data_IF_751737837735
#
_entry.id   IF_751737837735
#
_cell.length_a   1.000
_cell.length_b   1.000
_cell.length_c   1.000
_cell.angle_alpha   90.00
_cell.angle_beta   90.00
_cell.angle_gamma   90.00
#
_symmetry.space_group_name_H-M   'P 1'
#
loop_
_entity.id
_entity.type
_entity.pdbx_description
1 polymer ?
#
# COMPACT_ATOMS: atom_id res chain seq x y z
N UNK A 1 5.91 -21.71 -4.98
CA UNK A 1 6.23 -20.42 -4.94
C UNK A 1 5.21 -19.38 -3.71
N UNK A 2 5.85 -18.32 -3.31
CA UNK A 2 5.56 -17.29 -2.68
C UNK A 2 4.05 -16.22 -3.13
N UNK A 3 4.54 -15.56 -4.64
CA UNK A 3 3.48 -15.32 -5.25
C UNK A 3 3.36 -15.68 -6.71
N UNK A 4 2.64 -15.24 -7.64
CA UNK A 4 3.07 -14.90 -9.45
C UNK A 4 2.31 -14.21 -9.63
N UNK A 5 3.42 -13.82 -10.42
CA UNK A 5 3.52 -12.12 -11.33
C UNK A 5 3.30 -12.22 -12.35
N UNK A 6 1.89 -12.14 -13.37
CA UNK A 6 1.62 -12.35 -14.72
C UNK A 6 1.71 -10.63 -15.12
N UNK A 7 2.87 -10.09 -16.06
CA UNK A 7 2.08 -8.81 -17.05
C UNK A 7 1.56 -9.19 -17.87
N UNK A 8 -0.06 -8.41 -17.85
CA UNK A 8 -0.83 -8.78 -19.03
C UNK A 8 -0.51 -7.79 -19.98
N UNK A 9 -0.06 -6.57 -19.94
CA UNK A 9 -0.61 -5.83 -20.96
C UNK A 9 0.67 -4.54 -21.11
N UNK A 10 1.37 -3.91 -21.56
CA UNK A 10 2.02 -2.89 -21.58
C UNK A 10 1.84 -1.82 -22.77
N UNK A 11 1.76 -0.33 -22.69
CA UNK A 11 1.13 0.28 -23.09
C UNK A 11 2.69 1.08 -23.56
N UNK A 12 3.09 0.96 -24.51
CA UNK A 12 4.51 2.47 -25.12
C UNK A 12 3.69 3.19 -25.61
N UNK A 13 4.46 4.28 -25.03
CA UNK A 13 4.52 5.32 -25.65
C UNK A 13 5.64 5.47 -26.32
N UNK A 14 5.67 6.55 -27.55
CA UNK A 14 6.83 6.48 -28.08
C UNK A 14 8.04 7.34 -27.24
N UNK A 15 9.02 6.38 -26.75
CA UNK A 15 10.27 6.89 -26.39
C UNK A 15 10.74 7.06 -24.88
N UNK A 16 9.42 6.34 -24.23
CA UNK A 16 9.27 6.56 -22.50
C UNK A 16 9.06 5.10 -21.87
N UNK A 17 8.99 5.20 -20.73
CA UNK A 17 8.59 3.49 -19.89
C UNK A 17 7.24 3.45 -20.23
N UNK A 18 7.23 2.31 -20.18
CA UNK A 18 5.17 2.14 -20.63
C UNK A 18 4.76 1.80 -19.24
N UNK A 19 3.63 1.84 -19.05
CA UNK A 19 2.33 1.45 -18.46
C UNK A 19 2.11 0.48 -18.57
N UNK A 20 2.11 -0.58 -17.41
CA UNK A 20 1.74 -1.62 -17.63
C UNK A 20 0.54 -2.48 -16.67
N UNK A 21 0.03 -3.09 -17.11
CA UNK A 21 -1.29 -4.12 -16.25
C UNK A 21 -0.80 -5.30 -16.36
N UNK A 22 -1.11 -6.02 -15.12
CA UNK A 22 -0.42 -7.44 -14.25
C UNK A 22 -1.48 -7.97 -13.50
N UNK A 23 -1.25 -8.98 -13.24
CA UNK A 23 -1.84 -9.69 -12.10
C UNK A 23 -1.30 -10.14 -10.69
N UNK A 24 -1.33 -9.76 -9.81
CA UNK A 24 -0.76 -10.33 -8.44
C UNK A 24 -1.63 -11.71 -7.95
N UNK A 25 -0.83 -12.91 -8.24
CA UNK A 25 -1.65 -13.62 -7.17
C UNK A 25 -0.59 -14.18 -5.91
N UNK A 26 -1.84 -13.90 -4.81
CA UNK A 26 -1.44 -14.26 -3.45
C UNK A 26 -2.12 -15.28 -2.92
N UNK A 27 -2.12 -15.61 -1.34
CA UNK A 27 -2.12 -16.45 -0.49
C UNK A 27 -3.99 -16.60 -0.31
N UNK A 28 -4.32 -15.08 -0.09
CA UNK A 28 -5.58 -14.43 -0.08
C UNK A 28 -6.58 -13.73 -0.92
N UNK A 29 -5.88 -14.10 -2.52
CA UNK A 29 -6.21 -13.52 -3.59
C UNK A 29 -5.79 -13.04 -4.77
N UNK A 30 -6.17 -12.19 -5.40
CA UNK A 30 -6.01 -11.94 -6.91
C UNK A 30 -5.86 -10.70 -6.33
N UNK A 31 -4.84 -9.80 -7.01
CA UNK A 31 -4.37 -8.51 -7.04
C UNK A 31 -4.26 -7.80 -8.70
N UNK A 32 -5.32 -6.78 -9.21
CA UNK A 32 -5.19 -6.63 -10.26
C UNK A 32 -4.46 -5.11 -10.59
N UNK A 33 -2.71 -5.08 -10.67
CA UNK A 33 -2.21 -4.20 -11.18
C UNK A 33 -2.59 -2.89 -12.41
N UNK A 34 -2.08 -1.83 -12.25
CA UNK A 34 -1.30 -0.99 -10.69
C UNK A 34 -2.68 -1.02 -9.91
N UNK A 35 -2.64 -0.84 -8.25
CA UNK A 35 -3.33 -0.75 -7.38
C UNK A 35 -3.04 -0.05 -6.60
N UNK A 36 -3.32 0.76 -5.53
CA UNK A 36 -3.75 1.63 -4.70
C UNK A 36 -3.76 0.54 -3.65
N UNK A 37 -3.13 0.82 -2.14
CA UNK A 37 -2.79 0.05 -1.13
C UNK A 37 -3.31 0.98 0.03
N UNK A 38 -4.88 0.71 0.53
CA UNK A 38 -5.01 1.67 1.69
C UNK A 38 -4.78 1.30 2.76
N UNK A 39 -3.91 2.62 3.41
CA UNK A 39 -2.92 2.33 4.53
C UNK A 39 -3.96 1.88 6.09
N UNK A 40 -3.86 0.32 6.86
CA UNK A 40 -4.25 -0.06 7.79
C UNK A 40 -3.49 -0.22 8.92
N UNK A 41 -2.94 0.71 9.34
CA UNK A 41 -1.79 1.17 10.56
C UNK A 41 -1.76 -0.09 11.62
N UNK A 42 -3.16 0.00 12.13
CA UNK A 42 -3.46 -0.99 13.60
C UNK A 42 -4.20 -2.03 13.51
N UNK A 43 -3.85 -2.92 11.67
CA UNK A 43 -5.02 -3.48 11.83
C UNK A 43 -6.29 -3.24 11.15
N UNK A 44 -6.27 -1.66 11.06
CA UNK A 44 -7.75 -0.89 10.83
C UNK A 44 -7.21 0.33 9.69
N UNK A 45 -7.73 0.37 8.66
CA UNK A 45 -7.83 1.76 7.96
C UNK A 45 -8.36 3.11 8.68
N UNK A 46 -8.32 3.74 9.17
CA UNK A 46 -8.75 4.81 9.97
C UNK A 46 -9.74 4.84 9.69
N UNK A 47 -11.04 4.88 10.47
CA UNK A 47 -12.30 4.83 10.67
C UNK A 47 -13.15 4.64 9.26
N UNK A 48 -12.58 3.37 8.67
CA UNK A 48 -13.37 2.63 7.73
C UNK A 48 -13.58 1.31 8.02
N UNK A 49 -14.76 1.11 8.27
CA UNK A 49 -15.22 -0.50 8.21
C UNK A 49 -14.75 -1.45 7.61
N UNK A 50 -14.58 -2.58 7.74
CA UNK A 50 -13.93 -3.65 6.48
C UNK A 50 -14.89 -4.26 5.06
N UNK A 51 -16.13 -3.98 5.48
CA UNK A 51 -17.33 -4.41 4.75
C UNK A 51 -16.94 -3.11 3.89
N UNK A 52 -17.10 -1.76 4.43
CA UNK A 52 -17.05 -0.77 3.60
C UNK A 52 -15.75 -0.90 2.66
N UNK A 53 -14.23 -1.32 3.20
CA UNK A 53 -13.65 -1.37 2.34
C UNK A 53 -13.20 -2.35 1.40
N UNK A 54 -14.53 -3.60 1.35
CA UNK A 54 -14.75 -4.45 0.59
C UNK A 54 -15.43 -3.77 -0.80
N UNK A 55 -16.63 -2.82 -0.15
CA UNK A 55 -17.30 -2.62 -1.00
C UNK A 55 -17.27 -1.24 -1.85
N UNK A 56 -15.89 -0.22 -1.72
CA UNK A 56 -16.15 1.16 -1.80
C UNK A 56 -15.82 1.21 -3.52
N UNK A 57 -15.82 2.30 -4.02
CA UNK A 57 -15.06 2.10 -5.16
C UNK A 57 -16.39 2.01 -6.31
N UNK A 58 -16.16 2.34 -7.67
CA UNK A 58 -17.66 2.33 -8.24
C UNK A 58 -18.05 1.03 -9.02
N UNK A 59 -19.22 1.12 -9.14
CA UNK A 59 -20.12 -0.04 -9.61
C UNK A 59 -19.78 -0.84 -11.07
N UNK A 60 -19.09 -1.65 -10.87
CA UNK A 60 -19.14 -2.56 -12.35
C UNK A 60 -20.44 -2.68 -13.37
N UNK A 61 -20.62 -1.87 -13.73
CA UNK A 61 -21.50 -1.84 -14.98
C UNK A 61 -21.76 -3.04 -15.85
N UNK A 62 -22.24 -4.34 -16.03
CA UNK A 62 -22.29 -5.25 -16.57
C UNK A 62 -22.06 -7.15 -16.47
N UNK A 63 -22.01 -7.18 -14.96
CA UNK A 63 -21.87 -8.35 -14.21
C UNK A 63 -23.05 -8.63 -13.19
N UNK A 64 -24.49 -8.64 -13.85
CA UNK A 64 -25.71 -8.76 -13.09
C UNK A 64 -25.68 -10.19 -12.77
N UNK A 65 -25.38 -10.48 -11.40
CA UNK A 65 -25.08 -11.50 -11.23
C UNK A 65 -25.08 -11.29 -9.23
N UNK A 66 -25.47 -10.98 -8.80
CA UNK A 66 -25.78 -10.97 -6.96
C UNK A 66 -25.81 -12.96 -7.31
N UNK A 67 -25.10 -13.10 -7.12
CA UNK A 67 -24.93 -15.05 -6.85
C UNK A 67 -24.29 -14.81 -5.35
N UNK A 68 -25.23 -15.14 -4.25
CA UNK A 68 -24.64 -15.14 -3.35
C UNK A 68 -23.65 -17.03 -3.12
N UNK A 69 -22.46 -16.32 -3.11
CA UNK A 69 -21.38 -17.36 -2.89
C UNK A 69 -20.16 -16.98 -3.32
N UNK A 70 -19.84 -16.08 -4.28
CA UNK A 70 -18.85 -15.70 -4.93
C UNK A 70 -17.86 -13.72 -4.10
N UNK A 71 -17.78 -14.43 -3.24
CA UNK A 71 -17.23 -13.22 -2.56
C UNK A 71 -16.13 -12.16 -3.14
N UNK A 72 -15.25 -13.42 -3.72
CA UNK A 72 -13.96 -13.11 -4.21
C UNK A 72 -14.42 -12.69 -6.00
N UNK A 73 -15.06 -12.27 -6.70
CA UNK A 73 -15.11 -11.88 -7.98
C UNK A 73 -15.43 -10.77 -8.14
N UNK A 74 -14.28 -9.48 -9.15
CA UNK A 74 -13.45 -8.84 -9.42
C UNK A 74 -14.31 -7.61 -9.65
N UNK A 75 -14.36 -6.36 -8.82
CA UNK A 75 -13.89 -5.19 -9.48
C UNK A 75 -14.49 -3.86 -8.59
N UNK A 76 -14.95 -4.57 -7.36
CA UNK A 76 -15.94 -3.18 -6.39
C UNK A 76 -14.27 -3.42 -5.03
N UNK A 77 -14.10 -2.32 -4.69
CA UNK A 77 -13.83 -2.37 -3.18
C UNK A 77 -11.59 -2.01 -3.37
N UNK A 78 -11.22 -2.08 -1.92
CA UNK A 78 -9.98 -2.57 -2.19
C UNK A 78 -9.34 -4.09 -2.34
N UNK A 79 -8.47 -4.18 -3.53
CA UNK A 79 -7.70 -5.35 -3.77
C UNK A 79 -7.24 -5.82 -2.33
N UNK A 80 -6.02 -5.13 -2.06
CA UNK A 80 -4.83 -5.34 -0.78
C UNK A 80 -5.28 -3.94 -0.04
N UNK A 81 -4.79 -4.13 1.17
CA UNK A 81 -4.22 -2.78 2.36
C UNK A 81 -2.67 -3.45 2.39
N UNK A 82 -2.46 -2.43 3.44
CA UNK A 82 -1.46 -2.21 4.49
C UNK A 82 -1.48 -2.36 5.80
N UNK A 83 -1.08 -3.28 6.32
CA UNK A 83 -0.64 -2.74 7.58
C UNK A 83 0.72 -2.36 8.31
N UNK A 84 0.88 -2.12 9.61
CA UNK A 84 2.06 -1.73 9.93
C UNK A 84 2.70 -2.40 10.81
N UNK A 85 3.72 -3.21 10.84
CA UNK A 85 4.71 -3.99 11.70
C UNK A 85 4.99 -3.40 13.24
N UNK A 86 5.47 -2.37 12.97
CA UNK A 86 5.99 -1.64 14.24
C UNK A 86 4.63 -1.47 15.03
N UNK A 87 3.61 -0.65 14.61
CA UNK A 87 2.28 -0.73 15.70
C UNK A 87 1.61 -1.99 16.07
N UNK A 88 1.83 -2.98 15.46
CA UNK A 88 0.98 -4.55 15.50
C UNK A 88 2.04 -5.05 16.62
N UNK A 89 3.20 -5.17 16.12
CA UNK A 89 4.60 -5.01 17.47
C UNK A 89 4.08 -4.67 19.06
N UNK A 90 4.26 -3.53 18.87
CA UNK A 90 3.87 -3.00 20.10
C UNK A 90 2.23 -3.24 20.75
N UNK A 91 1.67 -2.85 19.97
CA UNK A 91 0.10 -2.90 20.29
C UNK A 91 -1.13 -3.77 19.03
N UNK A 92 -1.85 -4.88 19.49
CA UNK A 92 -1.65 -5.95 20.60
C UNK A 92 -0.05 -6.80 20.97
N UNK A 93 0.74 -6.45 20.06
CA UNK A 93 1.95 -7.51 20.10
C UNK A 93 1.46 -8.68 18.99
N UNK A 94 2.50 -9.35 18.18
CA UNK A 94 2.43 -9.63 17.04
C UNK A 94 2.50 -11.22 17.64
N UNK A 95 2.58 -12.13 18.72
CA UNK A 95 2.08 -13.22 19.45
C UNK A 95 0.67 -13.28 19.92
N UNK A 96 0.27 -11.82 19.89
CA UNK A 96 -1.28 -12.51 20.34
C UNK A 96 -2.17 -12.57 19.16
N UNK A 97 -1.76 -11.98 17.92
CA UNK A 97 -2.13 -12.25 16.77
C UNK A 97 -1.66 -13.14 15.97
N UNK A 98 -0.33 -13.80 15.98
CA UNK A 98 -0.46 -15.38 15.94
C UNK A 98 -1.17 -15.96 16.71
N UNK A 99 -1.29 -16.62 18.06
CA UNK A 99 -2.32 -17.25 18.40
C UNK A 99 -3.84 -17.26 17.83
N UNK A 100 -4.31 -15.94 17.24
CA UNK A 100 -5.35 -16.10 16.36
C UNK A 100 -5.69 -16.22 15.24
N UNK A 101 -4.25 -16.99 14.59
CA UNK A 101 -4.73 -17.20 13.23
C UNK A 101 -3.94 -16.05 12.22
N UNK A 102 -3.18 -15.36 12.40
CA UNK A 102 -2.85 -14.16 11.49
C UNK A 102 -3.57 -12.87 11.43
N UNK A 103 -3.46 -11.45 10.89
CA UNK A 103 -3.94 -10.56 10.93
C UNK A 103 -4.85 -10.53 10.53
N UNK A 104 -5.76 -11.71 8.91
CA UNK A 104 -6.24 -11.71 7.92
C UNK A 104 -7.80 -11.83 9.54
N UNK A 105 -7.52 -12.92 9.94
CA UNK A 105 -8.53 -13.13 11.03
C UNK A 105 -8.45 -12.40 12.46
N UNK A 106 -7.63 -11.80 12.50
CA UNK A 106 -8.02 -10.87 13.87
C UNK A 106 -8.87 -9.37 13.17
N UNK A 107 -8.53 -9.22 12.29
CA UNK A 107 -9.15 -8.19 11.85
C UNK A 107 -10.17 -8.54 10.80
N UNK A 108 -10.60 -9.58 10.76
CA UNK A 108 -11.85 -9.90 9.55
C UNK A 108 -11.66 -9.23 8.20
N UNK A 109 -10.10 -9.48 7.70
CA UNK A 109 -9.93 -9.38 6.31
C UNK A 109 -9.96 -10.43 5.37
N UNK A 110 -10.28 -10.46 4.53
CA UNK A 110 -10.56 -11.99 3.69
C UNK A 110 -9.72 -11.53 1.93
N UNK A 111 -9.26 -10.69 2.10
CA UNK A 111 -8.42 -10.15 0.28
C UNK A 111 -6.71 -10.32 1.47
N UNK A 112 -6.14 -9.95 0.13
CA UNK A 112 -4.73 -9.52 0.54
C UNK A 112 -3.72 -8.63 1.33
N UNK A 113 -3.09 -8.75 1.76
CA UNK A 113 -2.13 -7.50 2.91
C UNK A 113 -1.30 -7.92 2.83
N UNK A 114 -0.06 -6.72 2.63
CA UNK A 114 0.97 -6.27 2.90
C UNK A 114 1.42 -5.57 4.35
N UNK A 115 2.57 -6.39 5.14
CA UNK A 115 3.26 -5.27 6.54
C UNK A 115 4.16 -4.66 5.84
N UNK A 116 4.71 -3.62 6.42
CA UNK A 116 5.67 -3.10 6.36
C UNK A 116 6.60 -3.78 7.03
N UNK A 117 8.14 -3.34 6.77
CA UNK A 117 9.09 -3.71 7.28
C UNK A 117 9.19 -2.65 9.15
N UNK A 118 8.69 -2.13 9.30
CA UNK A 118 8.76 -1.43 10.72
C UNK A 118 9.75 -0.53 10.82
N UNK A 119 10.83 -0.87 9.72
CA UNK A 119 12.18 0.11 9.68
C UNK A 119 11.78 1.60 9.64
N UNK A 120 10.89 2.36 9.04
CA UNK A 120 9.97 3.76 8.63
C UNK A 120 9.88 4.22 9.95
N UNK A 121 9.35 3.69 10.95
CA UNK A 121 8.43 4.10 11.81
C UNK A 121 9.56 4.05 13.08
N UNK A 122 10.62 2.94 13.42
CA UNK A 122 11.41 3.08 14.27
C UNK A 122 11.95 4.36 14.02
N UNK A 123 12.41 4.75 12.76
CA UNK A 123 13.50 5.89 12.09
C UNK A 123 12.65 7.68 13.16
N UNK A 124 11.19 7.26 12.50
CA UNK A 124 10.23 8.18 12.21
C UNK A 124 9.79 9.00 13.67
N UNK A 125 9.65 7.73 14.81
CA UNK A 125 8.78 7.96 15.95
C UNK A 125 9.76 7.48 17.24
N UNK A 126 10.64 7.29 17.37
CA UNK A 126 11.93 7.28 18.09
C UNK A 126 12.64 8.08 17.93
N UNK A 127 12.71 8.90 19.44
CA UNK A 127 13.35 10.18 19.57
C UNK A 127 14.61 9.84 19.82
N UNK A 128 14.48 8.53 20.46
CA UNK A 128 15.92 7.69 21.28
C UNK A 128 16.12 6.65 20.63
N UNK A 129 16.65 6.24 19.23
CA UNK A 129 17.11 5.00 18.72
C UNK A 129 19.17 4.80 18.44
N UNK A 130 19.54 3.98 18.57
CA UNK A 130 21.23 3.52 17.97
C UNK A 130 20.37 2.53 17.38
N UNK A 131 21.49 3.00 15.87
CA UNK A 131 21.44 2.12 14.79
C UNK A 131 22.83 1.13 14.99
N UNK A 132 23.02 -0.15 14.77
CA UNK A 132 23.95 -0.78 14.56
C UNK A 132 24.37 -1.48 13.52
N UNK A 133 24.98 -2.32 12.94
CA UNK A 133 25.01 -3.58 11.87
C UNK A 133 23.86 -4.46 12.31
N UNK A 134 23.68 -5.06 13.35
CA UNK A 134 23.26 -5.44 14.11
C UNK A 134 21.55 -5.62 14.09
N UNK A 135 21.40 -4.34 14.41
CA UNK A 135 19.51 -3.66 14.42
C UNK A 135 19.83 -2.52 14.65
N UNK A 136 18.31 -2.18 15.67
CA UNK A 136 18.08 -0.71 15.99
C UNK A 136 17.60 -0.99 17.42
N UNK A 137 18.08 -0.73 18.19
CA UNK A 137 17.35 -0.13 19.26
C UNK A 137 17.18 1.02 19.61
N UNK A 138 15.44 1.10 19.95
CA UNK A 138 14.56 2.18 20.13
C UNK A 138 14.17 1.57 21.46
N UNK A 139 13.22 3.24 21.86
CA UNK A 139 12.07 3.49 22.82
C UNK A 139 10.79 3.55 22.30
N UNK A 140 9.81 2.23 23.25
CA UNK A 140 8.20 2.29 22.54
C UNK A 140 7.54 4.23 22.68
N UNK A 141 6.99 4.69 21.76
CA UNK A 141 6.09 5.91 21.88
C UNK A 141 5.19 5.69 22.75
N UNK A 142 4.76 4.08 22.83
CA UNK A 142 3.99 4.34 24.04
C UNK A 142 3.65 4.17 25.27
N UNK A 143 4.91 3.21 26.02
CA UNK A 143 5.15 2.98 26.89
C UNK A 143 6.77 3.74 27.74
N UNK A 144 7.23 3.65 26.44
CA UNK A 144 8.54 4.37 27.10
C UNK A 144 9.67 3.01 27.06
N UNK A 145 9.26 1.94 26.73
CA UNK A 145 9.51 0.54 27.24
C UNK A 145 11.19 0.37 26.20
N UNK A 146 12.23 0.04 25.98
CA UNK A 146 12.83 -0.32 25.35
C UNK A 146 13.04 -1.94 24.61
N UNK A 147 12.90 -1.73 23.47
CA UNK A 147 13.11 -2.81 22.22
C UNK A 147 14.27 -2.78 21.27
N UNK A 148 14.55 -4.09 20.53
CA UNK A 148 15.62 -3.88 20.00
C UNK A 148 15.05 -4.80 18.33
N UNK A 149 15.47 -4.51 17.33
CA UNK A 149 14.80 -5.07 16.13
C UNK A 149 16.21 -5.48 15.15
N UNK A 150 16.55 -6.31 15.13
CA UNK A 150 17.24 -6.83 14.42
C UNK A 150 16.25 -7.39 12.52
N UNK A 151 16.90 -8.00 11.51
CA UNK A 151 15.85 -7.79 10.47
C UNK A 151 15.44 -9.17 11.05
N UNK A 152 16.34 -10.48 11.45
CA UNK A 152 15.64 -11.41 11.89
C UNK A 152 14.23 -11.32 12.74
N UNK A 153 14.31 -10.44 14.01
CA UNK A 153 13.08 -10.03 14.28
C UNK A 153 12.01 -9.78 13.62
N UNK A 154 12.54 -8.55 12.59
CA UNK A 154 11.25 -8.17 11.49
C UNK A 154 10.69 -9.19 11.18
N UNK A 155 11.35 -10.15 10.40
CA UNK A 155 11.02 -11.29 9.89
C UNK A 155 10.17 -12.17 10.88
N UNK A 156 10.24 -12.71 11.67
CA UNK A 156 9.83 -12.89 12.55
C UNK A 156 8.58 -12.73 12.89
N UNK A 157 8.51 -11.27 13.52
CA UNK A 157 7.13 -10.76 13.54
C UNK A 157 6.18 -10.84 12.31
N UNK A 158 7.11 -10.24 11.12
CA UNK A 158 5.85 -10.18 9.91
C UNK A 158 5.57 -11.65 9.84
N UNK A 159 6.09 -12.78 10.18
CA UNK A 159 5.65 -14.20 9.37
C UNK A 159 4.67 -14.59 10.63
N UNK A 160 4.94 -14.22 12.23
CA UNK A 160 3.97 -13.97 13.03
C UNK A 160 2.29 -13.15 12.84
N UNK A 161 2.25 -12.30 12.08
CA UNK A 161 1.54 -11.60 11.77
C UNK A 161 0.73 -12.32 10.21
N UNK A 162 1.33 -12.74 9.72
CA UNK A 162 0.70 -13.52 8.62
C UNK A 162 0.11 -13.04 7.52
N UNK A 163 0.48 -11.78 7.06
CA UNK A 163 0.18 -10.73 5.48
C UNK A 163 0.95 -11.51 4.18
N UNK A 164 0.27 -11.38 3.12
CA UNK A 164 0.86 -12.12 2.08
C UNK A 164 1.96 -11.50 1.25
N UNK A 165 2.16 -10.44 1.58
CA UNK A 165 3.65 -9.25 1.29
C UNK A 165 4.07 -9.24 2.47
N UNK A 166 5.54 -9.79 2.88
CA UNK A 166 6.81 -8.50 3.43
C UNK A 166 7.64 -7.83 3.11
N UNK A 167 8.07 -7.10 3.96
CA UNK A 167 9.04 -6.18 3.33
C UNK A 167 10.69 -6.30 4.13
N UNK A 168 11.61 -6.93 3.60
CA UNK A 168 12.55 -6.87 4.11
C UNK A 168 13.00 -5.45 5.16
N UNK A 169 13.93 -5.86 6.27
CA UNK A 169 14.01 -4.92 7.54
C UNK A 169 15.46 -3.62 6.46
N UNK A 170 14.70 -2.41 6.85
CA UNK A 170 15.70 -1.25 5.70
C UNK A 170 16.08 0.08 6.86
N UNK A 171 17.13 0.70 6.60
CA UNK A 171 16.81 1.68 6.77
C UNK A 171 16.78 3.23 5.43
N UNK A 172 15.86 3.76 6.51
CA UNK A 172 15.71 4.81 5.50
C UNK A 172 16.41 6.27 6.18
N UNK A 173 17.08 7.14 5.05
CA UNK A 173 17.87 7.46 5.63
C UNK A 173 17.07 9.37 5.43
N UNK A 174 17.58 9.94 6.78
CA UNK A 174 17.08 11.46 6.48
C UNK A 174 17.16 11.86 4.86
N UNK A 175 16.43 13.26 4.96
CA UNK A 175 16.42 14.05 3.79
C UNK A 175 16.33 15.45 4.12
N UNK A 176 17.45 16.16 3.84
CA UNK A 176 18.39 15.95 3.12
C UNK A 176 19.83 14.84 3.54
N UNK A 177 20.40 14.66 3.09
CA UNK A 177 21.42 13.47 3.63
C UNK A 177 22.96 13.67 2.49
N UNK A 178 23.94 13.60 3.29
CA UNK A 178 25.15 13.54 2.40
C UNK A 178 25.34 12.12 1.27
N UNK A 179 25.96 12.11 0.18
CA UNK A 179 26.56 11.28 -0.38
C UNK A 179 26.65 9.98 0.09
N UNK A 180 27.92 10.04 1.34
CA UNK A 180 28.56 9.16 2.07
C UNK A 180 27.43 8.49 3.13
N UNK A 181 26.54 9.37 3.76
CA UNK A 181 25.93 8.98 4.87
C UNK A 181 24.38 7.90 4.16
N UNK A 182 24.19 8.51 2.71
CA UNK A 182 23.00 7.74 2.16
C UNK A 182 23.69 6.50 1.29
N UNK A 183 24.87 6.20 1.12
CA UNK A 183 26.07 4.82 0.93
C UNK A 183 25.97 3.99 2.05
N UNK A 184 26.69 4.93 2.75
CA UNK A 184 26.36 3.99 4.47
C UNK A 184 25.13 3.36 4.39
N UNK A 185 24.33 3.69 4.97
CA UNK A 185 22.94 3.87 4.87
C UNK A 185 22.47 2.30 3.78
N UNK A 186 22.24 2.35 2.77
CA UNK A 186 21.97 1.77 1.61
C UNK A 186 22.79 0.47 1.70
N UNK A 187 24.27 0.30 1.95
CA UNK A 187 25.07 -0.88 2.41
C UNK A 187 24.56 -1.12 3.41
N UNK A 188 24.33 -0.60 4.69
CA UNK A 188 23.63 -1.29 5.74
C UNK A 188 22.30 -2.28 5.54
N UNK A 189 21.13 -1.37 4.46
CA UNK A 189 20.51 -2.24 3.89
C UNK A 189 19.95 -3.37 3.45
N UNK A 190 21.42 -3.35 2.48
CA UNK A 190 21.70 -4.48 1.78
C UNK A 190 22.26 -5.47 2.53
N UNK A 191 22.97 -5.27 3.72
CA UNK A 191 23.12 -6.69 4.40
C UNK A 191 21.69 -6.99 5.61
N UNK A 192 20.77 -6.26 5.88
CA UNK A 192 19.66 -6.30 6.27
C UNK A 192 18.58 -7.00 5.13
N UNK A 193 18.62 -6.79 4.14
CA UNK A 193 18.19 -7.86 2.92
C UNK A 193 18.17 -8.97 2.85
N UNK A 194 19.74 -8.99 3.26
CA UNK A 194 20.30 -10.77 2.68
C UNK A 194 19.76 -11.60 4.17
N UNK A 195 20.14 -10.80 5.16
CA UNK A 195 19.61 -11.78 6.55
C UNK A 195 18.36 -11.73 6.79
N UNK A 196 17.30 -10.92 6.38
CA UNK A 196 15.82 -11.14 6.23
C UNK A 196 15.66 -12.16 5.02
N UNK A 197 16.40 -12.34 3.92
CA UNK A 197 16.05 -13.56 3.50
C UNK A 197 16.67 -14.65 3.80
N UNK A 198 17.54 -15.05 4.14
CA UNK A 198 18.16 -15.84 4.85
C UNK A 198 16.98 -16.28 6.08
N UNK A 199 16.75 -15.59 7.13
CA UNK A 199 15.82 -15.98 7.76
C UNK A 199 14.06 -16.63 7.42
N UNK A 200 14.12 -15.65 6.56
CA UNK A 200 12.50 -15.88 5.80
C UNK A 200 12.55 -17.56 5.14
N UNK A 201 13.44 -17.56 4.57
CA UNK A 201 14.17 -18.98 3.85
C UNK A 201 13.77 -19.93 4.87
N UNK A 202 14.47 -20.23 6.24
CA UNK A 202 14.07 -20.75 6.73
C UNK A 202 13.23 -21.27 7.80
N UNK A 203 12.07 -20.03 8.25
CA UNK A 203 10.88 -19.45 8.52
C UNK A 203 9.56 -19.78 8.09
N UNK A 204 9.51 -19.48 6.87
CA UNK A 204 8.46 -19.21 6.14
C UNK A 204 7.14 -20.14 5.68
N UNK A 205 7.58 -21.12 6.52
CA UNK A 205 6.54 -22.16 6.82
C UNK A 205 5.74 -22.09 8.00
N UNK A 206 6.15 -21.02 9.00
CA UNK A 206 5.41 -20.79 10.33
C UNK A 206 4.39 -19.72 10.27
N UNK A 207 4.37 -19.23 9.01
CA UNK A 207 3.16 -18.44 8.76
C UNK A 207 1.69 -19.25 9.29
N UNK A 208 0.84 -18.19 10.22
CA UNK A 208 0.03 -18.81 11.19
C UNK A 208 -1.46 -19.30 10.18
N UNK A 209 -1.73 -18.99 9.30
CA UNK A 209 -2.73 -19.50 8.19
C UNK A 209 -2.03 -21.14 7.53
N UNK A 210 -0.94 -21.36 7.07
CA UNK A 210 -0.61 -22.60 6.73
C UNK A 210 -0.65 -23.42 7.72
N UNK A 211 -1.40 -23.45 8.92
CA UNK A 211 -1.45 -24.88 10.17
C UNK A 211 -2.59 -24.81 10.07
N UNK A 212 -3.75 -24.27 9.92
CA UNK A 212 -4.98 -24.56 9.26
C UNK A 212 -5.58 -25.89 8.72
N UNK A 213 -4.32 -26.61 8.47
CA UNK A 213 -5.24 -27.99 7.42
C UNK A 213 -6.11 -28.98 8.38
N UNK A 214 -6.22 -28.62 9.17
CA UNK A 214 -7.52 -29.39 10.53
C UNK A 214 -8.61 -29.00 10.63
N UNK A 215 -9.52 -28.99 10.08
CA UNK A 215 -11.38 -28.77 10.21
C UNK A 215 -12.05 -27.55 10.03
N UNK A 216 -11.81 -27.41 9.01
CA UNK A 216 -13.14 -26.10 8.45
C UNK A 216 -13.48 -26.79 6.89
N UNK A 217 -13.92 -27.56 6.62
CA UNK A 217 -15.35 -27.87 5.84
C UNK A 217 -16.16 -26.03 5.68
N UNK A 218 -15.27 -25.28 5.11
CA UNK A 218 -16.23 -24.46 4.20
C UNK A 218 -15.49 -24.49 2.91
N UNK A 219 -15.10 -25.13 1.98
CA UNK A 219 -15.13 -25.13 0.30
C UNK A 219 -15.98 -23.88 -0.03
N UNK A 220 -14.61 -22.90 -0.24
CA UNK A 220 -14.94 -21.96 -1.26
C UNK A 220 -13.99 -22.40 -2.34
N UNK A 221 -14.40 -22.95 -3.37
CA UNK A 221 -13.41 -23.26 -4.20
C UNK A 221 -12.67 -22.27 -5.08
N UNK A 222 -12.18 -21.06 -4.19
CA UNK A 222 -11.42 -20.32 -4.92
C UNK A 222 -10.03 -20.36 -4.46
N UNK A 223 -9.54 -21.79 -3.97
CA UNK A 223 -8.05 -21.91 -3.40
C UNK A 223 -7.26 -23.00 -4.51
N UNK A 224 -7.12 -21.90 -5.82
CA UNK A 224 -6.51 -22.16 -7.00
C UNK A 224 -4.83 -22.20 -6.85
N UNK A 225 -4.49 -21.35 -5.87
CA UNK A 225 -2.99 -21.11 -5.76
C UNK A 225 -2.47 -21.82 -4.45
N UNK A 226 -1.45 -22.64 -4.82
CA UNK A 226 -0.66 -23.68 -4.07
C UNK A 226 0.43 -22.72 -3.18
N UNK A 227 0.13 -21.31 -3.12
CA UNK A 227 1.39 -20.59 -2.72
C UNK A 227 0.82 -20.90 -1.05
N UNK A 228 2.05 -21.17 -0.42
CA UNK A 228 1.92 -22.10 1.10
C UNK A 228 2.82 -20.58 1.93
N UNK A 229 3.34 -19.47 1.37
CA UNK A 229 4.29 -18.58 1.86
C UNK A 229 3.78 -17.09 1.59
N UNK A 230 4.33 -16.49 2.43
CA UNK A 230 4.27 -14.97 1.90
C UNK A 230 5.46 -14.57 0.96
N UNK A 231 5.07 -13.40 0.44
CA UNK A 231 6.61 -13.13 -0.36
C UNK A 231 6.86 -11.90 0.53
N UNK A 232 8.53 -12.07 0.31
CA UNK A 232 9.33 -11.17 0.74
C UNK A 232 9.64 -10.45 -0.46
N UNK A 233 9.29 -8.93 -0.59
CA UNK A 233 10.13 -8.15 -1.02
C UNK A 233 11.32 -7.40 -1.25
N UNK A 234 12.02 -7.10 -1.75
CA UNK A 234 13.47 -6.25 -1.29
C UNK A 234 12.95 -4.86 -1.36
N UNK A 235 13.74 -3.72 -0.72
CA UNK A 235 13.80 -2.46 -0.67
C UNK A 235 14.78 -1.80 -1.26
N UNK A 236 14.80 -1.03 -2.43
CA UNK A 236 15.58 -0.17 -2.84
C UNK A 236 15.33 0.95 -2.22
N UNK A 237 17.14 1.10 -1.39
CA UNK A 237 17.59 2.92 -1.24
C UNK A 237 18.27 3.39 -1.93
N UNK A 238 19.08 4.80 -1.47
CA UNK A 238 20.00 5.13 -2.18
C UNK A 238 19.75 6.74 -2.57
N UNK A 239 18.59 7.47 -1.65
CA UNK A 239 17.97 8.54 -1.69
C UNK A 239 17.94 9.40 -2.46
N UNK A 240 18.29 10.90 -2.88
CA UNK A 240 18.29 11.13 -4.03
C UNK A 240 19.41 11.20 -4.89
N UNK A 241 20.29 10.10 -4.84
CA UNK A 241 21.40 9.95 -5.82
C UNK A 241 20.99 8.40 -6.50
N UNK A 242 21.23 9.04 -8.16
CA UNK A 242 20.58 8.05 -9.48
C UNK A 242 22.05 6.90 -8.98
N UNK A 243 22.79 6.80 -9.17
CA UNK A 243 24.20 6.20 -9.13
C UNK A 243 23.71 5.09 -7.79
N UNK A 244 23.46 5.54 -6.53
CA UNK A 244 23.14 4.49 -5.33
C UNK A 244 22.03 3.58 -5.51
N UNK A 245 20.56 4.31 -6.15
CA UNK A 245 19.95 3.58 -6.71
C UNK A 245 19.90 2.82 -7.76
N UNK A 246 20.88 3.12 -8.51
CA UNK A 246 21.20 1.97 -9.42
C UNK A 246 21.73 0.58 -8.84
N UNK A 247 22.94 0.97 -7.90
CA UNK A 247 24.12 -0.09 -7.36
C UNK A 247 22.71 -0.54 -6.15
N UNK A 248 21.83 -0.30 -5.60
CA UNK A 248 21.20 -0.37 -4.81
C UNK A 248 19.93 -1.59 -5.67
N UNK A 249 19.66 -1.23 -6.84
CA UNK A 249 18.66 -1.94 -7.37
C UNK A 249 19.54 -3.39 -7.90
N UNK A 250 20.69 -2.67 -8.68
CA UNK A 250 21.36 -3.75 -9.36
C UNK A 250 21.54 -5.43 -8.51
N UNK A 251 22.40 -4.64 -7.13
CA UNK A 251 22.57 -5.58 -5.64
C UNK A 251 21.19 -6.73 -5.48
N UNK A 252 19.85 -5.88 -5.72
CA UNK A 252 18.86 -6.51 -4.49
C UNK A 252 18.32 -7.69 -5.71
N UNK A 253 18.00 -7.05 -7.08
CA UNK A 253 18.14 -8.00 -8.21
C UNK A 253 19.04 -9.56 -8.01
N UNK A 254 20.09 -9.37 -7.77
CA UNK A 254 21.16 -10.31 -7.60
C UNK A 254 20.59 -11.38 -6.90
N UNK A 255 20.10 -10.39 -5.76
CA UNK A 255 19.41 -11.33 -3.83
C UNK A 255 18.55 -12.15 -4.53
N UNK A 256 17.49 -12.34 -5.60
CA UNK A 256 16.27 -12.22 -6.46
C UNK A 256 15.25 -12.52 -5.12
N UNK A 257 14.43 -11.32 -5.35
CA UNK A 257 13.49 -11.12 -4.36
C UNK A 257 11.81 -11.12 -5.49
N UNK A 258 10.87 -11.71 -4.64
CA UNK A 258 9.41 -12.60 -5.38
C UNK A 258 9.17 -10.85 -5.92
N UNK A 259 9.24 -9.69 -5.36
CA UNK A 259 9.07 -8.17 -5.73
C UNK A 259 9.88 -7.32 -5.11
N UNK A 260 9.89 -6.10 -5.74
CA UNK A 260 10.56 -4.82 -5.23
C UNK A 260 10.13 -3.55 -5.33
N UNK A 261 10.62 -3.11 -4.05
CA UNK A 261 9.42 -1.76 -3.73
C UNK A 261 10.92 -0.97 -3.69
N UNK A 262 10.35 0.77 -3.99
CA UNK A 262 10.94 1.66 -4.10
C UNK A 262 11.08 2.57 -2.76
N UNK A 263 12.04 2.39 -1.62
CA UNK A 263 11.96 3.62 -0.50
C UNK A 263 12.89 4.33 -0.71
N UNK A 264 12.81 5.34 0.46
CA UNK A 264 13.49 6.60 0.93
C UNK A 264 12.97 7.59 -0.11
N UNK A 265 11.83 7.83 -0.22
CA UNK A 265 11.45 8.75 -1.72
C UNK A 265 9.83 9.31 -0.55
N UNK A 266 9.34 10.78 -1.10
CA UNK A 266 8.26 10.89 -0.29
C UNK A 266 8.51 11.62 0.85
N UNK A 267 9.73 12.11 1.60
CA UNK A 267 10.11 12.61 2.85
C UNK A 267 10.90 13.78 2.58
N UNK A 268 10.28 14.39 1.85
CA UNK A 268 10.40 16.30 2.23
C UNK A 268 10.51 16.73 0.51
N UNK A 269 11.43 15.74 -0.19
CA UNK A 269 12.09 16.50 -1.20
C UNK A 269 11.02 17.09 -2.54
N UNK A 270 11.39 17.53 -3.19
CA UNK A 270 10.51 18.18 -4.24
C UNK A 270 10.09 17.03 -5.19
N UNK A 271 8.80 17.28 -5.69
CA UNK A 271 8.02 15.94 -6.90
C UNK A 271 8.67 15.51 -7.96
N UNK A 272 9.45 16.38 -8.51
CA UNK A 272 10.23 16.20 -9.38
C UNK A 272 11.46 15.44 -9.01
N UNK A 273 12.12 15.52 -8.15
CA UNK A 273 13.00 14.43 -7.73
C UNK A 273 12.59 13.33 -7.33
N UNK A 274 11.48 13.25 -6.32
CA UNK A 274 10.86 12.20 -6.57
C UNK A 274 10.26 11.47 -7.79
N UNK A 275 10.15 11.79 -8.24
CA UNK A 275 9.50 11.31 -9.73
C UNK A 275 10.40 11.06 -10.62
N UNK A 276 11.78 11.91 -11.09
CA UNK A 276 13.25 11.11 -11.33
C UNK A 276 13.64 10.23 -10.92
N UNK A 277 13.94 10.15 -9.81
CA UNK A 277 14.28 8.58 -8.85
C UNK A 277 13.73 7.68 -9.04
N UNK A 278 11.96 7.57 -9.27
CA UNK A 278 11.45 6.41 -9.26
C UNK A 278 11.45 6.25 -11.43
N UNK A 279 11.85 6.84 -11.41
CA UNK A 279 12.15 6.59 -13.33
C UNK A 279 13.81 5.65 -13.56
N UNK A 280 14.70 6.27 -12.81
CA UNK A 280 16.13 5.78 -12.82
C UNK A 280 15.49 4.79 -12.14
N UNK A 281 15.10 4.33 -10.83
CA UNK A 281 15.45 3.29 -9.78
C UNK A 281 14.74 2.01 -11.26
N UNK A 282 13.52 2.32 -11.69
CA UNK A 282 12.74 1.82 -12.74
C UNK A 282 13.51 0.83 -13.54
N UNK A 283 14.44 1.45 -14.16
CA UNK A 283 15.31 0.98 -15.71
C UNK A 283 16.11 0.07 -14.81
N UNK A 284 16.37 -0.57 -13.54
CA UNK A 284 17.25 -1.24 -13.20
C UNK A 284 16.39 -2.77 -12.78
N UNK A 285 15.04 -2.29 -12.40
CA UNK A 285 13.90 -3.60 -11.60
C UNK A 285 13.44 -4.35 -12.66
N UNK A 286 13.07 -5.66 -12.48
CA UNK A 286 13.00 -6.88 -13.37
C UNK A 286 11.61 -6.25 -13.70
N UNK A 287 10.63 -7.03 -15.19
CA UNK A 287 10.33 -6.52 -15.68
C UNK A 287 8.83 -7.53 -15.43
N UNK A 288 9.24 -8.45 -15.10
CA UNK A 288 8.42 -9.79 -14.89
C UNK A 288 8.43 -9.94 -13.15
N UNK A 289 8.65 -8.87 -12.56
CA UNK A 289 8.60 -8.90 -11.23
C UNK A 289 7.44 -7.54 -10.53
N UNK A 290 6.43 -7.69 -9.53
CA UNK A 290 5.85 -6.45 -9.18
C UNK A 290 7.26 -5.13 -8.49
N UNK A 291 6.20 -4.18 -8.84
CA UNK A 291 7.35 -2.76 -8.41
C UNK A 291 6.47 -2.07 -7.33
N UNK A 292 6.87 -1.81 -6.75
CA UNK A 292 6.23 -1.23 -5.49
C UNK A 292 6.79 0.49 -5.19
N UNK A 293 6.15 1.21 -5.43
CA UNK A 293 6.76 2.82 -4.32
C UNK A 293 5.90 3.12 -3.30
N UNK A 294 6.67 3.37 -2.23
CA UNK A 294 6.76 3.38 -0.95
C UNK A 294 6.17 4.92 -0.56
N UNK A 295 4.93 4.68 0.30
CA UNK A 295 4.07 6.24 0.73
C UNK A 295 4.14 7.33 0.26
N UNK A 296 3.81 6.85 -1.41
CA UNK A 296 3.10 8.06 -2.58
C UNK A 296 1.40 8.09 -2.62
N UNK A 297 1.16 8.89 -3.10
CA UNK A 297 1.13 10.17 -3.24
C UNK A 297 -0.18 10.88 -3.33
N UNK A 298 -0.03 12.23 -4.29
CA UNK A 298 -1.36 12.42 -4.46
C UNK A 298 -1.88 11.85 -5.35
N UNK A 299 -3.55 11.95 -5.38
CA UNK A 299 -4.14 11.16 -6.97
C UNK A 299 -3.29 11.34 -8.11
N UNK A 300 -3.10 12.81 -8.46
CA UNK A 300 -2.15 12.75 -9.62
C UNK A 300 -0.94 12.25 -10.05
N UNK A 301 -0.36 11.67 -9.09
CA UNK A 301 0.84 11.35 -8.88
C UNK A 301 1.12 10.14 -8.89
N UNK A 302 -0.32 9.44 -8.31
CA UNK A 302 -0.16 7.90 -8.50
C UNK A 302 -0.85 7.59 -9.92
N UNK A 303 -1.43 8.12 -10.59
CA UNK A 303 -1.87 8.35 -11.70
C UNK A 303 -0.46 8.27 -12.68
N UNK A 304 0.35 8.99 -12.86
CA UNK A 304 1.34 9.72 -13.31
C UNK A 304 2.85 8.04 -12.93
N UNK A 305 2.75 7.67 -12.18
CA UNK A 305 3.27 6.61 -11.64
C UNK A 305 3.43 4.78 -11.74
N UNK A 306 2.10 4.73 -11.95
CA UNK A 306 1.58 4.13 -12.58
C UNK A 306 1.35 4.09 -14.00
N UNK A 307 1.31 5.00 -14.88
CA UNK A 307 1.88 5.39 -16.43
C UNK A 307 3.59 5.22 -16.53
N UNK A 308 4.38 5.30 -15.25
CA UNK A 308 5.62 4.88 -15.86
C UNK A 308 6.07 3.39 -15.55
N UNK A 309 4.93 2.64 -14.88
CA UNK A 309 5.46 1.29 -15.20
C UNK A 309 5.52 0.84 -13.20
N UNK A 310 4.70 1.49 -12.53
CA UNK A 310 4.76 1.36 -11.21
C UNK A 310 3.17 0.45 -10.91
N UNK A 311 3.26 -0.80 -10.12
CA UNK A 311 2.43 -1.97 -9.93
C UNK A 311 1.70 -1.62 -8.25
N UNK A 312 1.84 -1.01 -7.86
CA UNK A 312 1.94 -0.92 -6.33
C UNK A 312 2.44 0.39 -5.70
N UNK A 313 1.18 0.99 -4.66
CA UNK A 313 1.59 2.11 -4.02
C UNK A 313 0.89 2.31 -2.77
N UNK A 314 1.29 2.82 -1.87
CA UNK A 314 0.49 3.02 -0.64
C UNK A 314 0.44 4.58 -0.24
N UNK A 315 -0.43 5.39 0.63
CA UNK A 315 -0.38 6.25 1.10
C UNK A 315 -1.47 6.68 2.24
N UNK A 316 -1.09 7.37 3.38
CA UNK A 316 -1.69 7.56 4.41
C UNK A 316 -2.57 8.86 4.26
N UNK A 317 -2.71 9.39 2.86
CA UNK A 317 -3.12 10.72 2.36
C UNK A 317 -4.87 10.83 2.30
N UNK A 318 -5.50 9.63 1.77
CA UNK A 318 -6.71 9.72 1.55
C UNK A 318 -7.62 9.93 2.94
N UNK A 319 -6.97 8.72 3.97
CA UNK A 319 -7.85 9.25 5.26
C UNK A 319 -7.11 9.88 5.81
N UNK A 320 -6.32 10.12 6.03
CA UNK A 320 -5.79 11.72 6.41
C UNK A 320 -6.23 12.52 6.35
N UNK A 321 -6.06 12.78 4.86
CA UNK A 321 -6.94 14.35 4.67
C UNK A 321 -7.95 14.36 4.90
N UNK A 322 -9.16 13.29 4.70
CA UNK A 322 -10.29 12.96 4.99
C UNK A 322 -10.62 13.45 6.16
N UNK A 323 -10.19 12.71 7.40
CA UNK A 323 -10.11 13.18 8.73
C UNK A 323 -9.43 14.80 8.63
N UNK A 324 -9.17 15.05 8.61
CA UNK A 324 -9.01 16.55 8.22
C UNK A 324 -9.57 17.71 7.58
N UNK A 325 -11.04 17.27 6.57
CA UNK A 325 -11.90 17.94 6.02
C UNK A 325 -11.16 18.26 4.82
N UNK A 326 -10.33 18.33 4.06
CA UNK A 326 -9.92 17.66 3.11
C UNK A 326 -10.28 16.85 1.77
N UNK A 327 -10.88 16.91 0.61
CA UNK A 327 -11.50 15.36 0.00
C UNK A 327 -11.10 16.38 -1.39
N UNK A 328 -10.97 14.97 -2.30
CA UNK A 328 -10.41 14.95 -3.66
C UNK A 328 -11.52 14.97 -4.67
N UNK A 329 -11.56 16.01 -5.12
CA UNK A 329 -12.48 16.19 -6.30
C UNK A 329 -11.76 16.49 -7.95
N UNK A 330 -12.90 15.91 -8.80
CA UNK A 330 -12.37 16.48 -10.26
C UNK A 330 -12.75 17.99 -10.51
N UNK A 331 -11.80 18.37 -11.08
CA UNK A 331 -12.12 20.38 -11.45
C UNK A 331 -13.25 20.14 -12.63
N UNK A 332 -13.59 19.08 -13.51
CA UNK A 332 -15.06 18.85 -13.78
C UNK A 332 -15.24 17.71 -14.09
N UNK A 333 -16.99 17.65 -12.89
CA UNK A 333 -17.37 16.58 -12.76
C UNK A 333 -17.50 15.60 -13.95
N UNK A 334 -18.19 16.04 -15.38
CA UNK A 334 -18.51 15.05 -16.52
C UNK A 334 -16.94 14.50 -16.95
N UNK A 335 -16.07 15.17 -16.52
CA UNK A 335 -14.62 14.99 -17.27
C UNK A 335 -13.94 13.83 -15.99
N UNK A 336 -14.05 12.49 -15.70
CA UNK A 336 -13.06 12.35 -14.96
C UNK A 336 -11.81 11.55 -14.95
N UNK A 337 -11.15 12.16 -16.07
CA UNK A 337 -9.75 13.10 -16.44
C UNK A 337 -9.39 14.03 -15.98
N UNK A 338 -10.22 15.61 -16.00
CA UNK A 338 -10.16 16.69 -15.72
C UNK A 338 -9.16 16.65 -14.32
N UNK A 339 -8.52 17.86 -14.01
CA UNK A 339 -7.63 17.72 -12.86
C UNK A 339 -8.14 17.74 -11.26
N UNK A 340 -7.15 16.82 -11.02
CA UNK A 340 -7.68 16.97 -9.23
C UNK A 340 -7.50 18.25 -8.61
N UNK A 341 -8.91 18.41 -8.00
CA UNK A 341 -8.82 19.97 -7.33
C UNK A 341 -8.99 19.38 -5.95
N UNK A 342 -9.25 20.47 -4.76
CA UNK A 342 -8.68 19.98 -3.25
C UNK A 342 -10.19 20.79 -2.60
N UNK A 343 -11.19 20.07 -2.26
CA UNK A 343 -12.20 20.90 -1.99
C UNK A 343 -11.89 20.74 -0.30
N UNK A 344 -11.92 22.05 0.68
CA UNK A 344 -12.02 22.18 2.10
C UNK A 344 -13.30 22.25 2.65
N UNK A 345 -13.66 21.28 3.05
CA UNK A 345 -14.85 21.14 3.83
C UNK A 345 -15.54 21.97 4.79
N UNK A 346 -14.04 22.59 5.38
CA UNK A 346 -14.89 23.29 6.77
C UNK A 346 -14.95 25.19 6.16
N UNK A 347 -14.84 25.42 4.93
CA UNK A 347 -15.24 26.28 4.43
C UNK A 347 -16.64 26.91 4.61
N UNK A 348 -16.77 28.53 4.45
CA UNK A 348 -18.34 28.74 4.90
C UNK A 348 -18.95 28.33 4.00
N UNK A 349 -18.78 28.70 2.72
CA UNK A 349 -19.60 28.52 1.42
C UNK A 349 -19.95 27.33 1.40
N UNK A 350 -19.53 26.24 2.02
CA UNK A 350 -20.50 24.98 2.38
C UNK A 350 -21.28 24.57 3.07
N UNK A 351 -21.28 25.73 4.26
CA UNK A 351 -22.70 25.78 5.09
C UNK A 351 -23.92 25.42 4.79
N UNK A 352 -24.12 25.50 3.35
CA UNK A 352 -25.82 25.36 2.84
C UNK A 352 -25.83 25.10 1.44
N UNK A 353 -24.65 24.21 1.21
CA UNK A 353 -24.65 23.86 -0.08
C UNK A 353 -25.00 22.60 0.00
N UNK A 354 -26.24 22.27 -0.45
CA UNK A 354 -26.70 20.85 -0.42
C UNK A 354 -25.93 19.81 -1.91
N UNK A 355 -25.54 20.45 -2.51
CA UNK A 355 -24.55 19.31 -3.12
C UNK A 355 -23.70 17.94 -2.73
N UNK A 356 -23.38 17.13 -3.85
CA UNK A 356 -22.58 16.34 -3.08
C UNK A 356 -21.14 16.93 -3.11
N UNK A 357 -19.87 16.11 -2.60
CA UNK A 357 -18.81 16.34 -2.24
C UNK A 357 -18.37 16.44 -4.03
N UNK A 358 -18.44 15.58 -4.70
CA UNK A 358 -18.07 15.38 -6.31
C UNK A 358 -19.14 14.99 -7.05
N UNK A 359 -19.84 16.01 -7.80
CA UNK A 359 -20.99 15.54 -8.80
C UNK A 359 -20.85 14.57 -9.51
N UNK A 360 -19.67 14.24 -9.70
CA UNK A 360 -19.10 12.81 -10.92
C UNK A 360 -19.40 11.67 -10.25
N UNK A 361 -18.71 11.83 -9.07
CA UNK A 361 -18.58 10.99 -8.00
C UNK A 361 -19.98 9.52 -7.50
N UNK A 362 -19.81 8.70 -7.79
CA UNK A 362 -20.67 7.09 -7.38
C UNK A 362 -20.52 7.10 -6.21
N UNK A 363 -19.42 7.25 -5.22
CA UNK A 363 -19.46 6.63 -4.19
C UNK A 363 -20.56 6.87 -3.32
N UNK A 364 -21.20 6.08 -2.11
CA UNK A 364 -22.20 5.90 -1.00
C UNK A 364 -22.10 7.50 -0.23
N UNK A 365 -20.98 7.89 -0.41
CA UNK A 365 -20.87 9.55 0.11
C UNK A 365 -21.56 10.57 -0.78
N UNK A 366 -21.46 10.55 -1.79
CA UNK A 366 -21.54 11.81 -2.73
C UNK A 366 -23.25 11.57 -2.91
N UNK A 367 -23.21 10.02 -3.51
CA UNK A 367 -25.36 9.38 -3.45
C UNK A 367 -26.32 10.22 -2.68
N UNK A 368 -25.59 9.77 -0.50
CA UNK A 368 -26.06 10.03 0.16
C UNK A 368 -26.27 11.83 0.77
N UNK A 369 -25.50 12.51 0.94
CA UNK A 369 -24.89 13.11 1.59
C UNK A 369 -24.05 14.61 1.28
N UNK A 370 -24.79 15.82 1.34
CA UNK A 370 -24.49 17.02 1.06
C UNK A 370 -23.42 17.58 1.81
N UNK A 371 -22.54 18.54 0.89
CA UNK A 371 -21.37 19.16 1.67
C UNK A 371 -21.92 19.90 3.14
N UNK A 372 -22.80 20.73 2.77
CA UNK A 372 -23.76 21.37 4.26
C UNK A 372 -23.34 20.46 5.73
N UNK A 373 -24.17 19.35 4.74
CA UNK A 373 -24.40 18.03 6.49
C UNK A 373 -22.66 17.24 6.55
N UNK A 374 -21.88 17.43 5.67
CA UNK A 374 -20.12 16.85 6.10
C UNK A 374 -20.10 18.10 6.82
N UNK A 375 -19.89 19.41 6.51
CA UNK A 375 -19.72 20.26 6.98
C UNK A 375 -19.59 20.62 8.97
N UNK A 376 -21.25 20.44 8.66
CA UNK A 376 -21.74 20.47 10.35
C UNK A 376 -21.54 19.34 11.32
N UNK A 377 -21.13 17.93 10.50
CA UNK A 377 -20.19 16.78 11.44
C UNK A 377 -18.80 17.36 11.58
N UNK A 378 -18.01 17.74 10.61
CA UNK A 378 -16.80 18.25 10.38
C UNK A 378 -16.50 19.24 11.62
N UNK A 379 -17.69 20.49 11.77
CA UNK A 379 -17.52 21.56 12.77
C UNK A 379 -18.09 21.29 14.15
N UNK A 380 -18.62 20.01 14.02
CA UNK A 380 -19.47 19.27 15.87
C UNK A 380 -18.34 18.43 16.19
N UNK A 381 -17.59 18.13 15.51
CA UNK A 381 -16.43 17.19 16.05
C UNK A 381 -17.18 15.88 15.63
N UNK A 382 -18.23 15.29 15.27
CA UNK A 382 -18.43 14.02 15.01
C UNK A 382 -17.71 13.15 14.39
N UNK A 383 -17.03 12.04 15.04
CA UNK A 383 -16.88 10.87 14.25
C UNK A 383 -17.14 10.82 13.02
N UNK A 384 -18.29 10.51 12.46
CA UNK A 384 -18.65 10.20 11.70
C UNK A 384 -18.59 10.77 10.19
N UNK A 385 -18.25 12.30 10.44
CA UNK A 385 -18.15 13.15 9.76
C UNK A 385 -16.08 12.62 9.12
N UNK A 386 -15.30 12.15 10.03
CA UNK A 386 -14.23 11.57 9.73
C UNK A 386 -14.22 10.15 8.70
N UNK A 387 -14.82 9.36 9.02
CA UNK A 387 -15.36 8.21 8.39
C UNK A 387 -16.15 8.98 6.91
N UNK A 388 -16.83 9.50 6.66
CA UNK A 388 -17.64 9.60 5.60
C UNK A 388 -16.48 10.54 4.60
N UNK A 389 -15.73 11.29 4.85
CA UNK A 389 -14.75 12.11 4.48
C UNK A 389 -13.45 11.08 3.98
N UNK A 390 -13.37 9.79 4.34
CA UNK A 390 -12.39 8.83 4.32
C UNK A 390 -12.81 8.11 3.18
N UNK A 391 -14.08 7.82 3.39
CA UNK A 391 -14.57 6.68 2.27
C UNK A 391 -14.52 7.48 1.27
N UNK A 392 -14.57 8.59 0.96
CA UNK A 392 -15.03 9.19 -0.50
C UNK A 392 -13.70 9.41 -0.91
N UNK A 393 -12.78 10.10 -0.04
CA UNK A 393 -11.11 10.02 -0.52
C UNK A 393 -10.63 8.83 -1.17
N UNK A 394 -11.11 7.46 -0.62
CA UNK A 394 -10.48 6.05 -0.42
C UNK A 394 -11.17 5.72 -1.82
N UNK A 395 -12.67 6.08 -2.00
CA UNK A 395 -13.49 5.89 -3.38
C UNK A 395 -12.62 6.27 -4.67
N UNK A 396 -12.15 7.67 -4.45
CA UNK A 396 -11.24 8.46 -5.49
C UNK A 396 -9.94 8.45 -5.79
N UNK A 397 -9.41 7.28 -4.67
CA UNK A 397 -8.22 6.86 -5.64
C UNK A 397 -8.27 5.71 -5.88
N UNK A 398 -9.06 4.44 -5.44
CA UNK A 398 -9.75 3.35 -6.17
C UNK A 398 -9.93 3.42 -7.70
N UNK A 399 -11.00 4.46 -7.70
CA UNK A 399 -11.65 4.80 -8.95
C UNK A 399 -10.66 5.23 -10.10
N UNK A 400 -9.50 5.82 -9.53
CA UNK A 400 -8.29 6.69 -9.90
C UNK A 400 -7.46 5.26 -10.92
N UNK A 401 -7.08 4.75 -9.83
CA UNK A 401 -6.28 3.26 -10.57
C UNK A 401 -7.38 2.49 -11.38
N UNK A 402 -8.65 2.83 -11.34
CA UNK A 402 -9.23 1.40 -12.19
C UNK A 402 -9.58 2.08 -13.15
N UNK A 403 -9.23 3.55 -13.62
CA UNK A 403 -9.54 3.95 -14.58
C UNK A 403 -8.24 4.35 -15.16
N UNK A 404 -7.21 3.96 -14.54
CA UNK A 404 -5.67 3.71 -15.50
C UNK A 404 -5.66 2.36 -15.91
N UNK A 405 -5.81 1.75 -14.88
CA UNK A 405 -6.05 0.21 -16.03
C UNK A 405 -7.35 0.12 -16.99
N UNK A 406 -8.12 0.76 -17.11
CA UNK A 406 -8.98 0.43 -18.72
C UNK A 406 -8.07 1.31 -19.56
N UNK A 407 -7.41 2.78 -19.32
CA UNK A 407 -6.86 3.14 -20.40
C UNK A 407 -5.96 2.39 -20.50
N UNK A 408 -4.82 2.09 -20.00
CA UNK A 408 -3.60 0.88 -20.55
C UNK A 408 -4.29 0.00 -21.44
N UNK A 409 -6.08 -0.46 -21.05
CA UNK A 409 -6.19 -1.76 -21.71
C UNK A 409 -6.91 -1.27 -23.33
N UNK A 410 -7.60 -0.17 -23.43
CA UNK A 410 -8.01 0.57 -24.39
C UNK A 410 -6.76 0.75 -25.56
N UNK A 411 -5.79 0.91 -24.70
CA UNK A 411 -4.40 1.65 -25.83
C UNK A 411 -3.67 0.59 -26.34
N UNK A 412 -3.63 -0.83 -25.89
CA UNK A 412 -3.64 -2.52 -26.28
C UNK A 412 -4.12 -2.54 -27.38
N UNK A 413 -5.45 -2.06 -27.39
CA UNK A 413 -6.57 -2.54 -28.26
C UNK A 413 -6.49 -2.00 -29.53
N UNK A 414 -6.09 -0.56 -29.83
CA UNK A 414 -5.69 0.16 -30.89
C UNK A 414 -4.65 -0.22 -31.77
N UNK A 415 -4.86 -0.89 -33.21
CA UNK A 415 -4.01 -1.45 -34.19
C UNK A 415 -2.69 -0.63 -34.21
#
# INVERSE_FOLDING_TARGET
MACKFEVAEVSEPSGRQAGRRGQLTLPHGVVQTPVFMPVGTAATVKAVPQETLETIGPEVQGLGIREQGLRNASGSGAQIILANTYHLYLRPGHELIRRVGGVHRFMSWDRPMLTDSGGFQVFSLSKLRKISPEGVEFRSHIDGSKHFFSPEHSMAVQIALGADIMMVFDECVETPASWERTRDSMGLTHDWAARSKTYWVEHRDEVPWAQETGNRKQETETRQFEGKHQALFGIVQGGMYADLRRESAERLVEMDFPGYAIGGLAVGEPREVTREMIARTLEFLPKDKPRYVMGVGYPDEIEEYAQMGVDMMDCVLPTRAGRHGLLFIRENPNDRASAVVRLNIKKLDNAEDQGPIDAGCTCSVCRRYSRAYLRHLFASGEPLGATLNSIHNLSFYLETMERVRGRMQEKCRLP
#
